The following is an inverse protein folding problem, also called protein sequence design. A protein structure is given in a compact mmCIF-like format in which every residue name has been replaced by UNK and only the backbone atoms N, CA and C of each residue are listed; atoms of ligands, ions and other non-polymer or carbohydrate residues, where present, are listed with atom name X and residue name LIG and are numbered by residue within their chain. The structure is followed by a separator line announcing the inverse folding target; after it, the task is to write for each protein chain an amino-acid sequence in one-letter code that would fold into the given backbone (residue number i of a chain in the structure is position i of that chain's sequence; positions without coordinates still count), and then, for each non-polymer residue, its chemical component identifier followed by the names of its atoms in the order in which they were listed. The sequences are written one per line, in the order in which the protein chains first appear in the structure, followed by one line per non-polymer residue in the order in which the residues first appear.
data_IF_800356480839
#
_entry.id   IF_800356480839
#
_cell.length_a   1.000
_cell.length_b   1.000
_cell.length_c   1.000
_cell.angle_alpha   90.00
_cell.angle_beta   90.00
_cell.angle_gamma   90.00
#
_symmetry.space_group_name_H-M   'P 1'
#
loop_
_entity.id
_entity.type
_entity.pdbx_description
1 polymer ?
#
# COMPACT_ATOMS: atom_id res chain seq x y z
N UNK A 1 25.53 -8.92 -17.35
CA UNK A 1 25.12 -8.83 -16.26
C UNK A 1 23.83 -8.80 -15.25
N UNK A 2 23.56 -10.22 -15.50
CA UNK A 2 21.73 -10.52 -15.55
C UNK A 2 21.66 -11.05 -13.83
N UNK A 3 20.96 -10.18 -12.99
CA UNK A 3 20.01 -10.63 -11.98
C UNK A 3 18.91 -10.12 -12.05
N UNK A 4 17.65 -10.72 -12.26
CA UNK A 4 16.86 -11.00 -11.97
C UNK A 4 15.83 -9.84 -10.48
N UNK A 5 15.14 -8.89 -11.28
CA UNK A 5 13.44 -8.40 -10.69
C UNK A 5 13.03 -9.79 -10.43
N UNK A 6 13.19 -10.22 -9.54
CA UNK A 6 12.41 -11.30 -8.69
C UNK A 6 10.82 -10.72 -8.56
N UNK A 7 10.12 -10.71 -9.50
CA UNK A 7 8.34 -11.31 -9.42
C UNK A 7 8.37 -11.94 -8.11
N UNK A 8 7.25 -11.35 -7.45
CA UNK A 8 6.45 -12.50 -5.99
C UNK A 8 7.09 -11.68 -4.81
N UNK A 9 6.89 -10.71 -4.34
CA UNK A 9 6.05 -10.74 -2.80
C UNK A 9 4.56 -9.66 -2.87
N UNK A 10 3.33 -10.55 -2.76
CA UNK A 10 2.05 -9.60 -2.66
C UNK A 10 1.69 -8.33 -3.70
N UNK A 11 1.25 -8.48 -4.28
CA UNK A 11 0.62 -7.81 -5.35
C UNK A 11 -0.57 -7.03 -4.47
N UNK A 12 -0.69 -7.02 -3.33
CA UNK A 12 -1.09 -6.30 -2.04
C UNK A 12 -0.44 -5.38 -1.54
N UNK A 13 -0.76 -3.90 -1.79
CA UNK A 13 -0.11 -3.35 0.07
C UNK A 13 -0.15 -4.05 1.16
N UNK A 14 0.50 -4.04 1.62
CA UNK A 14 0.75 -4.76 3.09
C UNK A 14 0.85 -3.46 4.16
N UNK A 15 0.26 -3.36 5.54
CA UNK A 15 0.46 -2.23 6.10
C UNK A 15 0.24 -3.25 7.22
N UNK A 16 0.49 -2.49 8.20
CA UNK A 16 0.60 -2.83 10.13
C UNK A 16 -0.80 -2.21 10.46
N UNK A 17 -1.33 -3.48 11.60
CA UNK A 17 -2.79 -2.93 11.98
C UNK A 17 -2.30 -2.51 12.90
N UNK A 18 -2.16 -1.31 13.75
CA UNK A 18 -2.16 -0.77 14.72
C UNK A 18 -2.80 -1.33 15.91
N UNK A 19 -4.04 -2.25 15.33
CA UNK A 19 -4.85 -2.86 16.26
C UNK A 19 -4.75 -4.28 16.87
N UNK A 20 -4.01 -4.74 15.91
CA UNK A 20 -3.80 -6.30 16.36
C UNK A 20 -2.05 -6.30 16.31
N UNK A 21 -1.40 -5.21 16.05
CA UNK A 21 0.44 -4.99 16.43
C UNK A 21 0.79 -5.95 15.63
N UNK A 22 0.41 -6.32 14.38
CA UNK A 22 0.40 -7.25 13.42
C UNK A 22 0.89 -6.30 12.05
N UNK A 23 2.45 -6.88 11.89
CA UNK A 23 3.15 -6.10 10.60
C UNK A 23 3.01 -7.22 9.34
N UNK A 24 3.03 -7.11 8.03
CA UNK A 24 2.80 -7.65 6.60
C UNK A 24 1.30 -7.84 6.49
N UNK A 25 0.27 -7.16 7.15
CA UNK A 25 -1.41 -7.47 7.08
C UNK A 25 -1.57 -7.48 5.00
N UNK A 26 -1.88 -7.94 4.74
CA UNK A 26 -2.60 -7.79 3.55
C UNK A 26 -3.73 -7.10 3.55
N UNK A 27 -3.31 -5.88 2.95
CA UNK A 27 -4.97 -4.69 2.59
C UNK A 27 -5.88 -4.89 1.32
N UNK A 28 -7.03 -5.05 2.23
CA UNK A 28 -8.13 -5.11 1.41
C UNK A 28 -8.14 -3.82 0.45
N UNK A 29 -8.94 -3.50 -0.81
CA UNK A 29 -8.86 -1.92 -1.64
C UNK A 29 -7.96 -1.04 -1.18
N UNK A 30 -6.91 -0.80 -0.83
CA UNK A 30 -6.10 -0.46 -0.98
C UNK A 30 -5.99 0.95 -1.48
N UNK A 31 -6.35 2.45 -1.07
CA UNK A 31 -6.28 3.23 -1.63
C UNK A 31 -5.05 4.24 -1.16
N UNK A 32 -4.39 4.99 -2.32
CA UNK A 32 -3.15 5.79 -1.46
C UNK A 32 -3.98 7.05 -1.42
N UNK A 33 -3.47 8.08 -0.51
CA UNK A 33 -3.38 9.05 -0.45
C UNK A 33 -2.42 10.32 -0.56
N UNK A 34 -1.95 11.05 -0.75
CA UNK A 34 -1.02 12.18 -0.43
C UNK A 34 -1.20 12.99 0.49
N UNK A 35 -0.65 13.17 2.20
CA UNK A 35 -0.63 13.74 2.79
C UNK A 35 0.55 14.73 3.18
N UNK A 36 0.53 15.73 2.78
CA UNK A 36 1.86 16.99 3.16
C UNK A 36 3.38 16.27 2.46
N UNK A 37 3.17 15.60 0.99
CA UNK A 37 4.22 15.21 0.50
C UNK A 37 4.72 14.02 0.88
N UNK A 38 3.61 13.06 2.26
CA UNK A 38 4.11 11.49 1.97
C UNK A 38 2.51 10.50 1.41
N UNK A 39 3.23 9.65 0.83
CA UNK A 39 1.96 8.95 0.20
C UNK A 39 1.44 7.36 1.41
N UNK A 40 0.73 7.60 1.34
CA UNK A 40 0.14 6.85 2.84
C UNK A 40 -1.18 6.23 2.04
N UNK A 41 -1.03 4.84 1.99
CA UNK A 41 -1.67 3.08 1.87
C UNK A 41 -2.89 3.18 2.53
N UNK A 42 -4.20 3.50 2.70
CA UNK A 42 -4.88 3.43 3.87
C UNK A 42 -5.83 2.63 3.25
N UNK A 43 -6.72 1.55 3.80
CA UNK A 43 -7.40 0.32 3.51
C UNK A 43 -8.16 -0.56 4.81
N UNK A 44 -8.39 -1.52 4.27
CA UNK A 44 -8.77 -2.63 5.62
C UNK A 44 -8.10 -4.03 5.32
N UNK A 45 -8.49 -4.67 6.75
CA UNK A 45 -8.00 -6.09 6.37
C UNK A 45 -9.45 -6.84 6.77
N UNK A 46 -9.38 -8.20 6.50
CA UNK A 46 -10.40 -8.82 6.28
C UNK A 46 -11.31 -9.21 7.72
N UNK A 47 -11.04 -8.31 8.44
CA UNK A 47 -11.14 -8.43 9.90
C UNK A 47 -12.18 -7.09 9.64
N UNK A 48 -11.80 -6.15 8.62
CA UNK A 48 -12.91 -4.85 8.71
C UNK A 48 -11.65 -3.42 9.32
N UNK A 49 -10.57 -3.92 10.20
CA UNK A 49 -9.79 -2.96 10.54
C UNK A 49 -9.19 -1.95 9.77
N UNK A 50 -9.11 -0.72 10.37
CA UNK A 50 -8.30 -0.02 9.29
C UNK A 50 -7.39 -0.39 9.31
N UNK A 51 -6.23 0.42 8.33
CA UNK A 51 -4.55 0.30 8.68
C UNK A 51 -4.36 1.20 7.58
N UNK A 52 -2.84 1.48 7.85
CA UNK A 52 -2.42 2.27 6.82
C UNK A 52 -0.99 2.46 6.85
N UNK A 53 -0.28 2.38 5.37
CA UNK A 53 1.11 2.21 5.40
C UNK A 53 1.55 3.33 4.91
N UNK A 54 2.84 3.73 5.10
CA UNK A 54 3.45 4.60 4.72
C UNK A 54 4.42 4.14 3.79
N UNK A 55 4.34 5.00 2.46
CA UNK A 55 5.21 4.38 1.44
C UNK A 55 5.88 5.59 0.75
N UNK A 56 6.82 5.06 -0.14
CA UNK A 56 7.68 6.21 -0.82
C UNK A 56 6.78 6.51 -2.32
N UNK A 57 7.14 7.13 -2.62
CA UNK A 57 6.42 7.96 -3.88
C UNK A 57 6.55 7.30 -5.19
N UNK A 58 7.60 6.32 -5.38
CA UNK A 58 8.19 5.41 -6.22
C UNK A 58 7.22 4.23 -6.26
N UNK A 59 7.09 3.37 -4.97
CA UNK A 59 6.13 2.77 -5.00
C UNK A 59 4.54 2.60 -4.76
N UNK A 60 4.32 3.61 -4.62
CA UNK A 60 3.26 4.64 -4.63
C UNK A 60 2.72 4.81 -6.29
N UNK A 61 3.71 5.26 -7.11
CA UNK A 61 3.20 5.32 -8.32
C UNK A 61 3.28 3.73 -9.14
N UNK A 62 4.31 2.91 -8.69
CA UNK A 62 3.83 1.44 -9.46
C UNK A 62 2.58 0.42 -8.65
N UNK A 63 2.88 0.85 -7.77
CA UNK A 63 1.53 0.08 -7.10
C UNK A 63 -0.23 1.14 -7.52
N UNK A 64 -0.09 2.44 -7.86
CA UNK A 64 -1.40 3.10 -8.81
C UNK A 64 -1.39 2.72 -10.16
N UNK A 65 -0.01 2.06 -10.86
CA UNK A 65 0.32 1.96 -12.26
C UNK A 65 -0.55 0.35 -12.26
N UNK A 66 0.11 -0.45 -11.29
CA UNK A 66 0.07 -1.99 -11.47
C UNK A 66 -1.73 -2.42 -11.31
N UNK A 67 -2.52 -1.11 -10.73
CA UNK A 67 -3.99 -1.34 -10.24
C UNK A 67 -4.27 -1.93 -9.01
N UNK A 68 -2.74 -1.88 -8.09
CA UNK A 68 -2.88 -2.44 -7.21
C UNK A 68 -3.77 -1.47 -5.98
N UNK A 69 -3.92 -0.33 -6.10
CA UNK A 69 -4.53 0.47 -5.06
C UNK A 69 -4.88 1.53 -6.19
N UNK A 70 -5.75 2.12 -5.70
CA UNK A 70 -6.43 3.43 -5.69
C UNK A 70 -6.02 4.67 -5.64
N UNK A 71 -6.12 5.87 -6.85
CA UNK A 71 -5.61 7.21 -6.09
C UNK A 71 -6.91 7.27 -5.14
N UNK A 72 -6.81 8.27 -3.94
CA UNK A 72 -6.88 8.50 -2.87
C UNK A 72 -7.20 10.43 -2.55
N UNK A 73 -7.16 10.82 -2.04
CA UNK A 73 -7.11 12.02 -2.09
C UNK A 73 -5.59 12.49 -2.24
N UNK A 74 -5.21 13.80 -2.36
CA UNK A 74 -4.01 14.81 -2.88
C UNK A 74 -3.13 14.20 -3.77
N UNK A 75 -4.18 13.47 -5.07
CA UNK A 75 -3.53 13.02 -6.51
C UNK A 75 -3.91 14.53 -6.81
N UNK A 76 -3.93 15.40 -6.97
CA UNK A 76 -4.71 16.77 -7.58
C UNK A 76 -3.18 17.40 -7.88
#
# INVERSE_FOLDING_TARGET
MTTKKTKEESEGITAYSVKTKTKNVPMVDPVIDIKSGRYIATGKDKDGNKMAAILGKAKAEEHVKAGNAKKGSGWE
#
